data_IF_880436242183
#
_entry.id   IF_880436242183
#
_cell.length_a   1.000
_cell.length_b   1.000
_cell.length_c   1.000
_cell.angle_alpha   90.00
_cell.angle_beta   90.00
_cell.angle_gamma   90.00
#
_symmetry.space_group_name_H-M   'P 1'
#
loop_
_entity.id
_entity.type
_entity.pdbx_description
1 polymer ?
#
# COMPACT_ATOMS: atom_id res chain seq x y z
N UNK A 1 -11.42 -18.60 -10.44
CA UNK A 1 -9.94 -18.73 -9.98
C UNK A 1 -10.26 -18.62 -8.63
N UNK A 2 -9.29 -18.61 -7.60
CA UNK A 2 -9.12 -18.35 -6.25
C UNK A 2 -7.81 -17.41 -5.95
N UNK A 3 -8.37 -16.23 -5.36
CA UNK A 3 -7.49 -15.23 -4.82
C UNK A 3 -7.43 -15.76 -3.26
N UNK A 4 -5.80 -15.56 -2.54
CA UNK A 4 -5.71 -15.61 -1.06
C UNK A 4 -4.97 -13.90 -0.67
N UNK A 5 -5.83 -14.10 0.31
CA UNK A 5 -5.44 -12.38 0.93
C UNK A 5 -5.50 -12.58 2.36
N UNK A 6 -4.48 -11.82 2.79
CA UNK A 6 -3.84 -12.00 4.44
C UNK A 6 -4.89 -11.23 5.81
N UNK A 7 -5.59 -10.34 4.83
CA UNK A 7 -6.66 -9.27 5.71
C UNK A 7 -8.18 -9.09 5.50
N UNK A 8 -8.55 -8.67 6.36
CA UNK A 8 -10.34 -8.56 5.99
C UNK A 8 -10.59 -7.34 6.40
N UNK A 9 -9.37 -6.44 6.51
CA UNK A 9 -9.49 -4.91 6.56
C UNK A 9 -9.74 -4.29 5.51
N UNK A 10 -9.66 -2.67 5.33
CA UNK A 10 -9.33 -2.00 4.11
C UNK A 10 -8.47 -0.97 4.30
N UNK A 11 -7.29 -1.25 3.84
CA UNK A 11 -5.85 -0.82 3.86
C UNK A 11 -5.28 -0.40 2.18
N UNK A 12 -4.10 -0.48 1.62
CA UNK A 12 -3.49 -0.39 0.80
C UNK A 12 -3.67 -1.67 0.28
N UNK A 13 -3.24 -2.42 0.35
CA UNK A 13 -3.15 -4.18 0.22
C UNK A 13 -4.24 -4.35 -0.27
N UNK A 14 -5.59 -3.97 0.52
CA UNK A 14 -6.50 -4.54 0.88
C UNK A 14 -7.44 -4.13 -0.38
N UNK A 15 -7.69 -2.60 -0.44
CA UNK A 15 -7.92 -1.85 -1.53
C UNK A 15 -7.48 -2.19 -3.00
N UNK A 16 -6.18 -2.59 -2.89
CA UNK A 16 -6.03 -3.06 -4.54
C UNK A 16 -5.71 -4.78 -4.92
N UNK A 17 -6.52 -5.47 -3.78
CA UNK A 17 -7.20 -6.40 -3.82
C UNK A 17 -8.74 -6.28 -4.46
N UNK A 18 -9.33 -5.61 -3.95
CA UNK A 18 -10.86 -5.23 -4.36
C UNK A 18 -11.20 -4.88 -5.60
N UNK A 19 -9.97 -4.05 -6.09
CA UNK A 19 -9.93 -3.64 -7.86
C UNK A 19 -9.17 -4.15 -8.26
N UNK A 20 -8.22 -5.29 -7.98
CA UNK A 20 -8.43 -6.84 -8.63
C UNK A 20 -9.24 -7.59 -8.86
N UNK A 21 -10.37 -7.81 -8.03
CA UNK A 21 -11.61 -8.36 -7.95
C UNK A 21 -12.40 -7.72 -9.28
N UNK A 22 -12.50 -6.27 -9.17
CA UNK A 22 -13.70 -6.18 -9.60
C UNK A 22 -13.18 -5.91 -11.43
N UNK A 23 -11.50 -5.83 -11.22
CA UNK A 23 -10.82 -6.47 -13.06
C UNK A 23 -11.98 -7.67 -13.41
N UNK A 24 -11.50 -9.18 -12.64
CA UNK A 24 -11.43 -10.02 -13.06
C UNK A 24 -13.04 -10.53 -12.99
N UNK A 25 -13.68 -10.44 -12.21
CA UNK A 25 -15.62 -10.90 -12.01
C UNK A 25 -15.95 -10.54 -13.10
N UNK A 26 -15.99 -10.06 -14.34
CA UNK A 26 -16.66 -9.86 -15.60
C UNK A 26 -15.96 -11.41 -16.48
N UNK A 27 -14.75 -11.70 -15.79
CA UNK A 27 -14.31 -12.44 -16.96
C UNK A 27 -13.77 -13.86 -16.38
N UNK A 28 -14.50 -14.01 -14.76
CA UNK A 28 -13.99 -15.43 -14.27
C UNK A 28 -14.60 -15.20 -12.84
N UNK A 29 -15.89 -16.63 -12.38
CA UNK A 29 -15.81 -16.93 -11.62
C UNK A 29 -14.68 -16.72 -10.18
N UNK A 30 -14.69 -15.67 -9.40
CA UNK A 30 -13.86 -15.52 -8.75
C UNK A 30 -14.36 -16.10 -6.90
N UNK A 31 -13.50 -16.67 -6.49
CA UNK A 31 -13.15 -16.77 -4.80
C UNK A 31 -12.20 -15.92 -4.14
N UNK A 32 -12.59 -15.56 -3.50
CA UNK A 32 -11.89 -14.39 -2.39
C UNK A 32 -11.42 -15.45 -1.28
N UNK A 33 -10.18 -16.05 -0.53
CA UNK A 33 -9.74 -16.61 0.65
C UNK A 33 -9.18 -16.03 1.95
N UNK A 34 -10.02 -15.80 3.05
CA UNK A 34 -10.04 -14.11 3.91
C UNK A 34 -9.50 -14.98 5.47
N UNK A 35 -8.80 -14.61 6.30
CA UNK A 35 -8.44 -15.35 7.42
C UNK A 35 -9.50 -15.34 8.89
N UNK A 36 -10.64 -13.94 8.33
CA UNK A 36 -11.57 -14.01 9.23
C UNK A 36 -12.39 -12.88 8.08
N UNK A 37 -13.85 -12.91 8.69
CA UNK A 37 -14.94 -11.82 8.28
C UNK A 37 -14.66 -10.15 8.62
N UNK A 38 -14.87 -9.05 8.09
CA UNK A 38 -14.39 -8.08 8.35
C UNK A 38 -14.89 -7.27 7.31
N UNK A 39 -14.83 -5.60 7.03
CA UNK A 39 -15.11 -4.63 6.39
C UNK A 39 -14.90 -5.24 4.80
N UNK A 40 -13.82 -5.68 4.25
CA UNK A 40 -13.00 -6.18 2.83
C UNK A 40 -14.30 -7.21 2.41
N UNK A 41 -15.03 -8.07 3.56
CA UNK A 41 -16.05 -9.19 2.98
C UNK A 41 -16.76 -8.83 2.05
N UNK A 42 -17.77 -8.06 2.83
CA UNK A 42 -18.32 -6.76 2.32
C UNK A 42 -18.38 -6.70 0.82
N UNK A 43 -17.75 -5.74 0.88
CA UNK A 43 -16.96 -5.08 -0.25
C UNK A 43 -16.89 -6.01 -1.69
N UNK A 44 -15.68 -6.95 -1.13
CA UNK A 44 -15.78 -8.24 -1.94
C UNK A 44 -16.67 -9.18 -2.79
N UNK A 45 -17.91 -9.26 -1.81
CA UNK A 45 -19.50 -9.71 -2.09
C UNK A 45 -20.21 -8.82 -3.68
N UNK A 46 -19.71 -7.63 -3.31
CA UNK A 46 -20.59 -6.24 -4.24
C UNK A 46 -20.07 -5.99 -5.14
N UNK A 47 -18.33 -6.94 -4.78
CA UNK A 47 -17.92 -6.89 -6.31
C UNK A 47 -18.01 -7.56 -7.28
N UNK A 48 -19.03 -8.89 -6.73
CA UNK A 48 -19.44 -10.09 -7.33
C UNK A 48 -18.34 -11.53 -6.87
N UNK A 49 -17.43 -11.37 -5.81
CA UNK A 49 -16.97 -12.39 -5.62
C UNK A 49 -17.19 -13.37 -4.41
N UNK A 50 -17.21 -14.41 -4.58
CA UNK A 50 -17.15 -15.79 -3.45
C UNK A 50 -16.33 -15.43 -1.97
N UNK A 51 -16.69 -14.93 -1.20
CA UNK A 51 -16.24 -14.98 0.06
C UNK A 51 -15.74 -16.27 0.38
N UNK A 52 -14.90 -16.65 0.79
CA UNK A 52 -14.60 -17.38 1.70
C UNK A 52 -13.31 -17.52 3.12
N UNK A 53 -14.33 -17.72 4.23
CA UNK A 53 -13.24 -17.64 5.58
C UNK A 53 -12.55 -19.20 5.80
N UNK A 54 -11.09 -18.89 5.35
CA UNK A 54 -9.90 -20.24 6.03
C UNK A 54 -9.05 -19.83 6.29
N UNK A 55 -8.90 -20.10 7.87
CA UNK A 55 -8.14 -20.29 8.49
C UNK A 55 -6.81 -20.88 8.34
N UNK A 56 -6.14 -19.39 7.63
CA UNK A 56 -4.30 -19.99 7.11
C UNK A 56 -3.30 -18.57 7.81
N UNK A 57 -2.12 -19.53 8.45
CA UNK A 57 -1.72 -18.77 9.22
C UNK A 57 -1.42 -17.37 8.18
N UNK A 58 -1.06 -16.64 8.74
CA UNK A 58 -0.35 -15.42 7.76
C UNK A 58 1.06 -15.52 8.43
N UNK A 59 2.04 -14.64 8.08
CA UNK A 59 3.29 -14.91 8.31
C UNK A 59 3.61 -13.62 8.67
N UNK A 60 3.76 -13.48 10.32
CA UNK A 60 3.76 -12.28 11.14
C UNK A 60 5.60 -12.68 12.04
N UNK A 61 5.64 -11.33 12.59
CA UNK A 61 7.12 -10.77 13.34
C UNK A 61 7.16 -11.67 14.25
N UNK A 62 5.96 -12.01 14.87
CA UNK A 62 5.90 -13.20 16.32
C UNK A 62 6.13 -14.82 15.86
N UNK A 63 6.46 -14.91 14.71
CA UNK A 63 6.64 -16.20 14.50
C UNK A 63 8.30 -16.21 14.48
N UNK A 64 8.96 -15.05 14.13
CA UNK A 64 10.57 -15.37 13.67
C UNK A 64 11.29 -15.16 14.80
N UNK A 65 10.67 -16.00 16.28
CA UNK A 65 11.42 -16.83 17.27
C UNK A 65 11.38 -18.58 17.12
N UNK A 66 12.31 -18.61 17.66
CA UNK A 66 12.76 -20.35 17.99
C UNK A 66 10.90 -20.82 18.24
N UNK A 67 10.36 -20.45 19.13
CA UNK A 67 9.16 -20.76 19.51
C UNK A 67 8.23 -20.51 18.40
N UNK A 68 8.53 -19.66 17.93
CA UNK A 68 6.72 -19.30 17.07
C UNK A 68 7.57 -19.89 15.72
N UNK A 69 8.58 -20.29 15.31
CA UNK A 69 9.00 -21.12 13.87
C UNK A 69 8.55 -22.53 14.54
N UNK A 70 8.51 -22.89 15.35
CA UNK A 70 7.62 -24.50 15.77
C UNK A 70 6.42 -24.22 15.74
N UNK A 71 5.92 -23.44 16.14
CA UNK A 71 4.35 -22.89 16.00
C UNK A 71 4.03 -23.25 14.70
N UNK A 72 4.45 -22.02 13.95
CA UNK A 72 3.99 -21.85 12.62
C UNK A 72 4.31 -23.46 11.47
N UNK A 73 5.19 -24.12 12.04
CA UNK A 73 5.80 -25.50 11.35
C UNK A 73 4.67 -26.33 11.91
N UNK A 74 4.18 -26.44 12.89
CA UNK A 74 2.93 -27.09 13.15
C UNK A 74 1.71 -26.79 12.30
N UNK A 75 1.46 -25.39 12.84
CA UNK A 75 0.16 -24.38 12.56
C UNK A 75 0.41 -25.00 10.82
N UNK A 76 1.25 -25.17 9.89
CA UNK A 76 1.50 -25.33 8.47
C UNK A 76 1.17 -27.14 8.40
N UNK A 77 1.71 -27.86 9.15
CA UNK A 77 1.47 -29.28 8.74
C UNK A 77 0.21 -29.65 9.31
N UNK A 78 -0.67 -28.80 9.77
CA UNK A 78 -2.27 -29.46 10.02
C UNK A 78 -3.03 -28.76 9.19
N UNK A 79 -2.58 -26.88 8.70
CA UNK A 79 -3.61 -26.58 7.41
C UNK A 79 -3.26 -26.97 5.99
N UNK A 80 -1.61 -27.22 5.73
CA UNK A 80 -1.73 -27.27 4.72
C UNK A 80 -2.32 -28.56 3.41
N UNK A 81 -2.85 -29.29 4.14
CA UNK A 81 -3.73 -30.77 3.61
C UNK A 81 -4.88 -30.12 3.43
N UNK A 82 -5.38 -29.46 4.41
CA UNK A 82 -6.95 -28.46 3.69
C UNK A 82 -6.59 -27.77 2.51
N UNK A 83 -5.80 -26.93 2.33
CA UNK A 83 -5.43 -26.03 1.57
C UNK A 83 -5.30 -26.66 0.27
N UNK A 84 -4.69 -27.53 0.37
CA UNK A 84 -4.42 -28.15 -0.88
C UNK A 84 -5.54 -29.15 -1.35
N UNK A 85 -6.60 -29.77 -0.47
CA UNK A 85 -7.57 -30.21 -0.48
C UNK A 85 -9.04 -29.03 -1.44
N UNK A 86 -8.68 -28.06 -0.69
CA UNK A 86 -9.82 -27.06 -1.03
C UNK A 86 -9.05 -26.41 -2.54
N UNK A 87 -7.75 -26.69 -2.72
CA UNK A 87 -7.84 -25.98 -4.11
C UNK A 87 -8.11 -27.36 -5.32
N UNK A 88 -8.22 -28.61 -4.87
CA UNK A 88 -8.60 -29.56 -6.02
C UNK A 88 -9.95 -29.98 -5.93
N UNK A 89 -10.91 -29.62 -4.73
CA UNK A 89 -12.04 -29.05 -5.10
C UNK A 89 -12.73 -28.15 -5.80
N UNK A 90 -11.92 -26.64 -6.01
CA UNK A 90 -12.09 -25.87 -6.42
C UNK A 90 -12.08 -25.54 -8.16
N UNK A 91 -10.73 -26.97 -8.26
CA UNK A 91 -10.04 -26.71 -9.63
C UNK A 91 -9.70 -25.26 -10.25
N UNK A 92 -9.63 -24.94 -9.56
CA UNK A 92 -9.69 -23.32 -10.18
C UNK A 92 -8.12 -22.98 -11.46
N UNK A 93 -8.14 -22.43 -12.59
CA UNK A 93 -7.48 -22.20 -13.16
C UNK A 93 -6.40 -21.43 -12.85
N UNK A 94 -6.77 -20.08 -12.06
CA UNK A 94 -5.53 -19.65 -11.22
C UNK A 94 -5.93 -20.13 -10.09
N UNK A 95 -4.51 -19.61 -9.15
CA UNK A 95 -4.41 -19.17 -8.20
C UNK A 95 -3.68 -17.78 -7.76
N UNK A 96 -4.50 -16.67 -7.29
CA UNK A 96 -3.63 -15.52 -6.72
C UNK A 96 -3.02 -14.77 -5.71
N UNK A 97 -2.41 -15.22 -5.12
CA UNK A 97 -1.73 -14.88 -4.04
C UNK A 97 -1.19 -13.42 -4.15
N UNK A 98 -1.98 -12.60 -3.14
CA UNK A 98 -1.81 -10.89 -3.25
C UNK A 98 -1.13 -10.74 -1.51
N UNK A 99 0.28 -11.49 -1.77
CA UNK A 99 1.07 -11.17 -0.73
C UNK A 99 2.18 -12.12 -0.53
N UNK A 100 3.20 -11.55 -0.21
CA UNK A 100 4.54 -12.30 0.02
C UNK A 100 4.18 -12.83 1.58
N UNK A 101 3.58 -12.44 2.34
CA UNK A 101 2.70 -13.03 4.26
C UNK A 101 2.20 -14.31 4.13
N UNK A 102 1.65 -14.87 3.24
CA UNK A 102 0.92 -15.88 2.46
C UNK A 102 1.57 -16.87 1.91
N UNK A 103 3.18 -17.03 1.69
CA UNK A 103 4.36 -18.11 1.18
C UNK A 103 3.45 -19.54 0.55
N UNK A 104 2.59 -20.25 1.37
CA UNK A 104 2.25 -21.13 1.91
C UNK A 104 0.87 -21.44 1.04
N UNK A 105 0.73 -20.39 0.43
CA UNK A 105 -0.35 -20.66 -0.84
C UNK A 105 0.07 -21.28 -2.28
N UNK A 106 1.47 -20.54 -2.08
CA UNK A 106 2.01 -20.63 -3.37
C UNK A 106 2.67 -22.31 -3.93
N UNK A 107 2.66 -22.80 -2.45
CA UNK A 107 3.20 -23.79 -2.35
C UNK A 107 1.92 -24.83 -2.67
N UNK A 108 1.15 -24.41 -1.71
CA UNK A 108 -0.43 -25.16 -1.86
C UNK A 108 -0.74 -25.46 -3.44
N UNK A 109 -0.48 -24.16 -4.29
CA UNK A 109 -1.02 -24.61 -5.23
C UNK A 109 -0.24 -24.97 -6.32
N UNK A 110 1.32 -24.85 -5.99
CA UNK A 110 1.94 -26.34 -6.85
C UNK A 110 1.90 -27.70 -6.19
N UNK A 111 1.45 -27.93 -5.00
CA UNK A 111 1.23 -29.11 -4.52
C UNK A 111 -0.36 -29.58 -5.05
N UNK A 112 -1.43 -28.97 -5.74
CA UNK A 112 -2.96 -29.31 -5.92
C UNK A 112 -2.59 -29.53 -7.43
N UNK A 113 -1.55 -28.74 -8.06
CA UNK A 113 -1.18 -29.29 -9.48
C UNK A 113 -2.24 -28.33 -10.25
N UNK A 114 -2.23 -27.04 -9.93
CA UNK A 114 -2.35 -25.91 -10.83
C UNK A 114 -1.82 -25.29 -12.16
N UNK A 115 -2.17 -25.41 -12.82
CA UNK A 115 -1.65 -24.47 -14.15
C UNK A 115 -0.89 -23.08 -13.85
N UNK A 116 -1.85 -22.42 -13.02
CA UNK A 116 -1.10 -21.15 -12.82
C UNK A 116 -1.28 -20.59 -11.24
N UNK A 117 -0.09 -20.21 -11.10
CA UNK A 117 0.02 -19.61 -9.97
C UNK A 117 0.84 -18.06 -9.97
N UNK A 118 -0.20 -17.10 -9.73
CA UNK A 118 0.28 -15.71 -9.56
C UNK A 118 0.81 -15.48 -8.31
N UNK A 119 1.71 -14.89 -8.03
CA UNK A 119 2.03 -13.81 -6.56
C UNK A 119 1.77 -12.11 -7.01
N UNK A 120 0.90 -11.19 -6.25
CA UNK A 120 1.16 -10.01 -6.37
C UNK A 120 2.11 -9.36 -4.90
N UNK A 121 2.79 -8.97 -4.79
CA UNK A 121 3.80 -8.32 -3.96
C UNK A 121 3.28 -6.36 -3.75
N UNK A 122 2.85 -6.68 -2.91
CA UNK A 122 2.57 -5.04 -2.37
C UNK A 122 3.55 -4.40 -1.38
N UNK A 123 4.77 -5.34 -0.74
CA UNK A 123 5.79 -5.44 0.39
C UNK A 123 6.82 -4.64 -0.11
N UNK A 124 7.53 -4.09 0.27
CA UNK A 124 8.73 -3.80 0.66
C UNK A 124 9.84 -3.33 1.81
N UNK A 125 9.93 -4.45 1.66
CA UNK A 125 11.15 -4.75 3.38
C UNK A 125 12.12 -4.54 3.46
N UNK A 126 12.70 -3.01 2.80
CA UNK A 126 14.18 -2.50 3.14
C UNK A 126 14.51 -2.97 4.38
N UNK A 127 13.99 -2.75 5.17
CA UNK A 127 14.36 -2.46 6.63
C UNK A 127 14.98 -4.20 7.04
N UNK A 128 14.32 -5.06 6.14
CA UNK A 128 15.06 -6.16 6.88
C UNK A 128 16.25 -6.63 6.55
N UNK A 129 16.80 -7.63 7.08
CA UNK A 129 18.31 -8.14 7.01
C UNK A 129 17.95 -8.86 5.57
N UNK A 130 18.76 -8.49 4.69
CA UNK A 130 19.19 -9.65 3.21
C UNK A 130 18.87 -11.16 3.34
N UNK A 131 18.94 -11.76 4.30
CA UNK A 131 18.73 -13.08 4.34
C UNK A 131 17.50 -13.31 4.37
N UNK A 132 17.27 -12.82 5.49
CA UNK A 132 15.24 -12.35 5.29
C UNK A 132 14.39 -12.25 4.24
N UNK A 133 14.77 -11.24 3.91
CA UNK A 133 13.81 -10.71 2.44
C UNK A 133 14.36 -11.61 1.57
N UNK A 134 15.26 -12.15 1.50
CA UNK A 134 15.51 -13.61 0.04
C UNK A 134 14.70 -14.88 1.15
N UNK A 135 14.26 -15.02 1.91
CA UNK A 135 13.63 -16.04 2.77
C UNK A 135 12.11 -15.66 2.06
N UNK A 136 11.98 -14.66 2.17
CA UNK A 136 10.65 -13.61 2.07
C UNK A 136 10.16 -13.57 0.45
N UNK A 137 10.84 -13.65 -0.29
CA UNK A 137 10.96 -13.85 -1.74
C UNK A 137 10.92 -15.32 -2.60
N UNK A 138 11.67 -16.29 -1.49
CA UNK A 138 11.24 -17.65 -2.16
C UNK A 138 10.17 -18.23 -2.64
N UNK A 139 8.84 -17.83 -2.14
CA UNK A 139 7.57 -18.09 -2.17
C UNK A 139 7.07 -18.20 -4.01
N UNK A 140 8.10 -16.67 -4.62
CA UNK A 140 7.71 -16.17 -5.73
C UNK A 140 8.34 -17.17 -7.03
N UNK A 141 9.28 -17.83 -6.56
CA UNK A 141 10.12 -19.21 -7.42
C UNK A 141 9.37 -19.76 -7.63
N UNK A 142 7.93 -20.63 -6.96
CA UNK A 142 7.20 -21.19 -6.90
C UNK A 142 5.61 -20.50 -7.93
N UNK A 143 5.67 -19.43 -8.22
CA UNK A 143 5.02 -18.56 -9.24
C UNK A 143 5.28 -18.79 -10.63
N UNK A 144 4.38 -18.91 -11.22
CA UNK A 144 4.26 -18.95 -12.94
C UNK A 144 4.44 -17.22 -13.36
N UNK A 145 3.58 -15.89 -12.71
CA UNK A 145 3.65 -14.83 -12.74
C UNK A 145 4.13 -14.43 -11.38
N UNK A 146 5.02 -13.35 -11.38
CA UNK A 146 5.08 -12.64 -9.93
C UNK A 146 4.82 -11.20 -10.73
N UNK A 147 4.21 -10.26 -10.13
CA UNK A 147 3.56 -8.51 -9.98
C UNK A 147 4.07 -8.44 -8.94
N UNK A 148 4.73 -7.09 -9.19
CA UNK A 148 5.07 -6.34 -8.59
C UNK A 148 4.73 -4.79 -8.38
N UNK A 149 4.06 -4.46 -7.62
CA UNK A 149 3.30 -3.01 -7.20
C UNK A 149 4.48 -1.89 -7.60
N UNK A 150 5.33 -1.88 -7.84
CA UNK A 150 5.87 -0.78 -8.17
C UNK A 150 7.44 -1.52 -9.05
N UNK A 151 8.24 -0.13 -9.27
CA UNK A 151 9.65 -0.42 -10.31
C UNK A 151 10.57 -0.75 -9.13
N UNK A 152 10.17 0.10 -8.05
CA UNK A 152 11.56 -0.50 -6.83
C UNK A 152 11.01 -1.48 -6.34
N UNK A 153 9.90 -2.25 -6.33
CA UNK A 153 9.24 -3.33 -5.38
C UNK A 153 9.68 -4.34 -6.62
N UNK A 154 9.68 -3.90 -8.12
CA UNK A 154 10.22 -5.24 -9.00
C UNK A 154 11.61 -5.48 -8.30
N UNK A 155 12.39 -4.34 -9.25
CA UNK A 155 13.86 -4.34 -8.85
C UNK A 155 14.48 -4.79 -7.22
N UNK A 156 14.07 -4.65 -6.34
CA UNK A 156 13.54 -5.08 -4.76
C UNK A 156 14.00 -6.81 -5.02
N UNK A 157 12.66 -7.38 -5.27
CA UNK A 157 12.12 -8.40 -5.20
C UNK A 157 13.14 -9.30 -6.32
N UNK A 158 13.66 -9.04 -6.95
CA UNK A 158 14.83 -9.73 -8.19
C UNK A 158 15.69 -9.87 -7.62
N UNK A 159 16.57 -8.67 -7.05
CA UNK A 159 17.60 -8.80 -6.10
C UNK A 159 17.42 -9.61 -5.26
N UNK A 160 16.63 -10.19 -4.36
CA UNK A 160 16.00 -11.00 -3.48
C UNK A 160 15.98 -12.40 -3.99
N UNK A 161 16.02 -12.36 -5.20
CA UNK A 161 15.66 -13.84 -6.03
C UNK A 161 14.88 -14.23 -6.46
N UNK A 162 13.53 -13.58 -6.81
CA UNK A 162 12.60 -13.68 -7.87
C UNK A 162 13.23 -13.99 -8.76
N UNK A 163 12.30 -14.83 -9.84
CA UNK A 163 12.45 -14.88 -11.44
C UNK A 163 12.40 -13.67 -12.12
N UNK A 164 13.17 -12.96 -12.74
CA UNK A 164 13.53 -11.46 -13.87
C UNK A 164 12.42 -11.72 -15.17
N UNK A 165 12.53 -13.13 -15.51
CA UNK A 165 11.74 -13.61 -16.72
C UNK A 165 10.02 -13.63 -16.29
N UNK A 166 10.02 -13.39 -14.84
CA UNK A 166 8.61 -13.98 -14.73
C UNK A 166 7.87 -12.83 -13.38
N UNK A 167 8.74 -12.00 -13.41
CA UNK A 167 8.27 -10.97 -12.79
C UNK A 167 7.90 -9.72 -13.82
N UNK A 168 7.04 -9.13 -13.84
CA UNK A 168 6.20 -7.46 -14.42
C UNK A 168 5.79 -6.59 -13.08
N UNK A 169 5.88 -5.44 -13.46
CA UNK A 169 5.46 -4.67 -12.84
C UNK A 169 3.92 -3.71 -13.37
N UNK A 170 3.21 -3.84 -12.09
CA UNK A 170 1.70 -3.06 -12.25
C UNK A 170 1.71 -2.31 -11.48
N UNK A 171 1.97 -1.25 -11.50
CA UNK A 171 1.72 0.03 -10.48
C UNK A 171 -0.06 0.07 -9.87
N UNK A 172 0.33 0.21 -8.50
CA UNK A 172 -1.09 0.82 -7.94
C UNK A 172 -2.04 1.87 -8.77
N UNK A 173 -3.47 1.72 -8.26
CA UNK A 173 -3.79 2.93 -8.84
C UNK A 173 -4.88 2.99 -7.70
N UNK A 174 -5.01 4.11 -8.39
CA UNK A 174 -6.46 5.19 -7.07
C UNK A 174 -7.57 5.34 -8.26
N UNK A 175 -9.15 5.76 -7.55
CA UNK A 175 -10.32 6.13 -8.01
C UNK A 175 -9.52 7.89 -7.76
N UNK A 176 -9.71 8.40 -9.01
CA UNK A 176 -9.77 10.02 -8.66
C UNK A 176 -11.10 10.69 -7.57
N UNK A 177 -10.14 11.05 -6.95
CA UNK A 177 -10.92 11.11 -5.79
C UNK A 177 -11.56 12.80 -6.28
N UNK A 178 -13.02 12.92 -5.48
CA UNK A 178 -13.43 14.23 -6.00
C UNK A 178 -12.55 15.94 -5.51
N UNK A 179 -12.18 15.86 -6.99
CA UNK A 179 -11.09 17.10 -7.49
C UNK A 179 -11.87 18.29 -6.66
N UNK A 180 -11.67 19.10 -5.93
CA UNK A 180 -12.45 20.44 -5.44
C UNK A 180 -10.54 21.57 -5.95
N UNK A 181 -11.08 22.62 -6.69
CA UNK A 181 -9.80 23.58 -6.72
C UNK A 181 -9.20 23.97 -5.55
N UNK A 182 -7.54 24.05 -5.62
CA UNK A 182 -6.53 24.29 -4.97
C UNK A 182 -7.60 26.25 -4.38
N UNK A 183 -7.06 26.72 -3.41
CA UNK A 183 -7.71 27.75 -2.78
C UNK A 183 -6.95 28.21 -3.30
N UNK A 184 -7.08 29.85 -3.50
CA UNK A 184 -6.39 31.13 -4.56
C UNK A 184 -5.55 31.58 -3.25
N UNK A 185 -5.42 31.57 -2.45
CA UNK A 185 -4.59 31.77 -0.99
C UNK A 185 -4.17 30.75 0.04
N UNK A 186 -2.92 30.21 0.40
CA UNK A 186 -2.59 29.32 1.63
C UNK A 186 -3.55 29.83 2.93
N UNK A 187 -3.84 28.34 3.75
CA UNK A 187 -4.86 28.71 4.88
C UNK A 187 -3.71 27.60 5.82
N UNK A 188 -2.82 26.98 5.24
CA UNK A 188 -2.16 26.21 6.32
C UNK A 188 -2.50 25.22 6.67
N UNK A 189 -3.15 24.86 6.21
CA UNK A 189 -4.42 23.48 6.51
C UNK A 189 -3.24 22.20 5.59
N UNK A 190 -2.74 21.02 6.76
CA UNK A 190 -1.81 19.92 6.25
C UNK A 190 -2.59 19.15 6.52
N UNK A 191 -2.67 17.72 5.39
CA UNK A 191 -3.10 16.61 5.62
C UNK A 191 -2.06 15.51 5.98
N UNK A 192 -1.92 14.69 6.59
CA UNK A 192 -1.82 13.87 6.70
C UNK A 192 -2.47 12.53 6.49
N UNK A 193 -2.55 11.45 5.59
CA UNK A 193 -3.20 9.93 5.42
C UNK A 193 -3.05 8.32 5.75
N UNK A 194 -2.88 7.91 6.71
CA UNK A 194 -2.03 6.50 7.02
C UNK A 194 -2.51 6.07 8.33
N UNK A 195 -2.10 4.85 8.34
CA UNK A 195 -1.82 4.22 9.86
C UNK A 195 -0.87 4.87 10.49
N UNK A 196 -1.37 4.95 12.17
CA UNK A 196 -0.20 5.30 12.64
C UNK A 196 1.15 4.52 13.54
N UNK A 197 1.41 4.32 12.78
CA UNK A 197 2.87 3.93 12.94
C UNK A 197 4.34 4.53 12.84
N UNK A 198 5.71 4.06 13.11
CA UNK A 198 6.99 4.73 12.91
C UNK A 198 6.86 4.79 11.19
N UNK A 199 6.35 3.42 10.45
CA UNK A 199 6.60 3.31 9.42
C UNK A 199 5.87 4.37 8.62
N UNK A 200 4.99 5.33 8.82
CA UNK A 200 4.36 5.61 8.17
C UNK A 200 4.65 7.31 8.28
N UNK A 201 5.72 8.17 9.38
CA UNK A 201 6.26 9.34 10.06
C UNK A 201 5.34 10.05 10.40
N UNK A 202 4.06 9.40 11.25
CA UNK A 202 3.33 10.58 11.59
C UNK A 202 4.49 11.50 12.35
N UNK A 203 4.56 10.58 13.67
CA UNK A 203 5.91 11.72 14.82
C UNK A 203 6.62 12.99 13.63
N UNK A 204 7.16 12.89 12.26
CA UNK A 204 7.84 13.28 11.78
C UNK A 204 7.04 14.49 11.34
N UNK A 205 5.47 14.39 11.16
CA UNK A 205 4.70 15.75 10.67
C UNK A 205 4.27 16.06 11.70
N UNK A 206 4.04 15.89 12.81
CA UNK A 206 3.58 16.20 14.34
C UNK A 206 4.88 16.92 14.82
N UNK A 207 6.19 17.12 14.15
CA UNK A 207 7.11 17.84 14.72
C UNK A 207 7.29 18.79 13.82
N UNK A 208 7.04 18.24 12.51
CA UNK A 208 7.48 19.43 11.53
C UNK A 208 5.89 20.82 12.26
N UNK A 209 5.02 19.79 12.49
CA UNK A 209 3.70 21.31 12.26
C UNK A 209 4.57 22.25 13.99
N UNK A 210 4.23 21.35 14.99
CA UNK A 210 5.17 21.81 16.00
C UNK A 210 6.46 22.99 15.62
N UNK A 211 7.27 23.03 14.87
CA UNK A 211 8.58 23.22 14.86
C UNK A 211 8.15 24.78 14.12
N UNK A 212 6.87 24.68 12.59
CA UNK A 212 6.12 25.67 11.70
C UNK A 212 5.54 26.29 12.72
N UNK A 213 4.93 25.95 14.00
CA UNK A 213 4.08 26.75 14.83
C UNK A 213 5.43 27.50 15.75
N UNK A 214 6.31 27.19 16.00
CA UNK A 214 7.41 27.84 16.50
C UNK A 214 7.95 29.16 15.82
N UNK A 215 7.99 28.82 14.67
CA UNK A 215 8.51 30.04 13.34
C UNK A 215 7.73 30.93 13.33
N UNK A 216 6.05 30.73 13.83
CA UNK A 216 4.86 32.00 13.92
C UNK A 216 3.85 31.23 12.93
N UNK A 217 4.23 30.47 12.24
CA UNK A 217 3.54 29.93 11.16
C UNK A 217 2.08 29.37 11.63
N UNK A 218 1.07 29.95 11.29
CA UNK A 218 -0.14 29.30 11.03
C UNK A 218 -0.40 28.57 10.59
N UNK A 219 -0.46 27.09 10.92
CA UNK A 219 -0.50 25.30 10.43
C UNK A 219 -1.38 24.84 11.21
N UNK A 220 -2.46 24.24 10.35
CA UNK A 220 -3.01 23.20 11.05
C UNK A 220 -2.80 22.01 10.58
N UNK A 221 -2.59 20.83 11.09
CA UNK A 221 -2.14 19.00 10.97
C UNK A 221 -3.37 18.24 11.15
N UNK A 222 -4.04 17.69 9.99
CA UNK A 222 -4.88 17.39 10.49
C UNK A 222 -4.28 15.69 9.99
N UNK A 223 -4.58 14.52 11.33
CA UNK A 223 -3.63 13.28 10.97
C UNK A 223 -4.66 12.42 11.37
N UNK A 224 -4.83 11.67 9.98
CA UNK A 224 -6.21 10.56 9.01
C UNK A 224 -5.78 9.36 9.56
N UNK A 225 -6.24 8.31 10.09
CA UNK A 225 -6.06 6.95 10.29
C UNK A 225 -5.77 6.80 12.04
N UNK A 226 -5.61 5.01 11.76
CA UNK A 226 -5.85 4.99 13.12
C UNK A 226 -5.07 4.07 13.33
N UNK A 227 -4.66 3.44 14.46
CA UNK A 227 -3.52 2.78 15.45
C UNK A 227 -4.03 1.08 15.06
N UNK A 228 -2.38 0.50 14.34
CA UNK A 228 -2.57 -0.88 14.23
C UNK A 228 -2.08 -2.03 15.56
N UNK A 229 -2.88 -3.04 15.87
CA UNK A 229 -2.68 -3.54 17.28
C UNK A 229 -1.52 -3.55 17.79
N UNK A 230 -0.86 -3.54 18.86
CA UNK A 230 0.33 -3.60 19.16
C UNK A 230 1.13 -2.20 18.99
N UNK A 231 0.65 -1.29 18.10
CA UNK A 231 0.91 0.12 17.97
C UNK A 231 0.63 1.14 19.48
N UNK A 232 -0.05 0.72 20.21
CA UNK A 232 -0.92 1.86 21.18
C UNK A 232 0.05 2.65 21.58
N UNK A 233 1.00 2.03 22.12
CA UNK A 233 2.20 2.50 22.81
C UNK A 233 2.93 3.69 21.99
N UNK A 234 2.68 3.84 20.10
CA UNK A 234 3.03 5.06 19.54
C UNK A 234 2.09 6.20 19.41
N UNK A 235 0.66 5.48 19.52
CA UNK A 235 -0.10 6.89 19.17
C UNK A 235 -0.36 7.48 20.71
N UNK A 236 -0.04 6.88 21.79
CA UNK A 236 -0.05 7.77 22.65
C UNK A 236 1.36 8.57 23.53
N UNK A 237 2.71 8.40 22.25
CA UNK A 237 3.71 9.43 22.81
C UNK A 237 3.57 9.93 21.59
N UNK A 238 1.91 9.66 20.14
CA UNK A 238 2.60 10.84 19.23
C UNK A 238 1.27 12.31 19.95
N UNK A 239 0.51 11.45 20.37
CA UNK A 239 -0.58 12.85 21.27
C UNK A 239 -0.21 13.50 22.25
N UNK A 240 0.70 12.52 22.86
CA UNK A 240 1.82 13.77 23.86
C UNK A 240 2.96 14.77 23.29
N UNK A 241 2.92 14.71 22.06
CA UNK A 241 3.97 15.26 21.69
C UNK A 241 2.88 16.63 20.37
N UNK A 242 2.01 16.24 20.26
CA UNK A 242 0.75 16.97 19.36
C UNK A 242 1.02 18.16 20.24
N UNK A 243 1.11 19.11 19.37
CA UNK A 243 0.55 21.21 19.86
C UNK A 243 -0.87 21.08 19.63
N UNK A 244 -1.68 21.82 19.99
CA UNK A 244 -3.15 22.36 19.93
C UNK A 244 -3.60 22.73 18.25
N UNK A 245 -2.63 22.64 17.15
CA UNK A 245 -2.93 22.70 16.38
C UNK A 245 -2.59 21.23 15.13
N UNK A 246 -2.39 20.30 16.19
CA UNK A 246 -2.51 18.88 15.32
C UNK A 246 -3.92 18.38 15.86
N UNK A 247 -4.66 17.39 15.14
CA UNK A 247 -6.41 17.01 15.15
C UNK A 247 -6.00 15.37 14.74
N UNK A 248 -6.33 14.86 15.24
CA UNK A 248 -6.40 13.00 14.98
C UNK A 248 -7.85 12.51 14.55
N UNK A 249 -8.03 12.70 13.25
CA UNK A 249 -9.28 12.16 13.31
C UNK A 249 -9.95 10.81 13.05
N UNK A 250 -9.19 10.16 13.48
CA UNK A 250 -9.79 8.37 13.59
C UNK A 250 -9.27 7.84 12.15
N UNK A 251 -9.83 7.18 12.33
CA UNK A 251 -10.07 6.08 10.66
C UNK A 251 -11.04 6.75 9.90
N UNK A 252 -10.67 7.11 8.57
CA UNK A 252 -11.45 7.01 7.66
C UNK A 252 -12.38 6.18 6.36
N UNK A 253 -13.14 6.04 6.32
CA UNK A 253 -13.52 5.11 4.72
C UNK A 253 -13.38 6.19 3.36
N UNK A 254 -13.83 7.71 3.43
CA UNK A 254 -12.84 8.09 2.19
C UNK A 254 -12.35 9.23 3.09
N UNK A 255 -10.95 9.32 2.13
CA UNK A 255 -9.76 10.65 2.46
C UNK A 255 -10.29 11.51 1.75
N UNK A 256 -11.34 11.60 0.84
CA UNK A 256 -11.65 12.49 -0.25
C UNK A 256 -11.80 14.07 0.46
N UNK A 257 -12.57 13.81 1.49
CA UNK A 257 -13.10 15.22 1.62
C UNK A 257 -12.01 15.90 3.22
N UNK A 258 -11.02 14.89 3.70
CA UNK A 258 -10.01 15.25 4.12
C UNK A 258 -8.89 16.32 3.07
N UNK A 259 -8.71 15.50 2.66
CA UNK A 259 -7.81 15.72 0.73
C UNK A 259 -8.38 17.29 0.13
N UNK A 260 -9.56 17.39 -0.18
CA UNK A 260 -10.41 18.52 -0.47
C UNK A 260 -10.33 19.20 0.34
N UNK A 261 -10.17 19.49 1.67
CA UNK A 261 -9.95 20.37 2.80
C UNK A 261 -8.54 20.81 2.79
N UNK A 262 -7.55 20.33 2.79
CA UNK A 262 -6.08 20.14 2.39
C UNK A 262 -5.56 21.34 1.45
N UNK A 263 -4.58 21.96 2.00
CA UNK A 263 -3.56 23.03 1.42
C UNK A 263 -2.72 22.15 0.74
N UNK A 264 -2.07 21.23 1.49
CA UNK A 264 -0.98 20.36 1.17
C UNK A 264 -0.75 18.71 1.72
N UNK A 265 -0.64 17.84 0.99
CA UNK A 265 -0.41 16.47 1.78
C UNK A 265 1.01 16.72 2.24
N UNK A 266 0.80 15.43 3.47
CA UNK A 266 2.18 15.00 3.86
C UNK A 266 2.43 14.15 3.76
N UNK A 267 3.62 13.21 3.01
CA UNK A 267 3.59 11.23 3.33
C UNK A 267 4.97 11.13 3.46
N UNK A 268 5.27 11.51 5.14
CA UNK A 268 6.65 12.21 5.50
C UNK A 268 6.94 10.44 6.30
N UNK A 269 6.67 9.34 5.23
CA UNK A 269 7.10 7.86 5.52
C UNK A 269 8.52 7.61 5.64
N UNK A 270 8.95 6.54 6.17
CA UNK A 270 10.12 5.97 6.47
C UNK A 270 10.67 4.75 5.24
N UNK A 271 9.68 4.15 4.64
CA UNK A 271 9.33 3.45 3.68
C UNK A 271 8.45 3.11 3.20
N UNK A 272 7.98 2.93 1.50
CA UNK A 272 6.91 3.07 0.81
C UNK A 272 7.43 1.94 -0.25
N UNK A 273 6.38 1.10 -0.21
CA UNK A 273 6.37 0.12 -1.57
C UNK A 273 6.01 0.67 -3.08
N UNK A 274 4.88 1.59 -2.52
CA UNK A 274 4.34 2.51 -3.89
C UNK A 274 3.94 4.28 -3.47
N UNK A 275 3.08 4.04 -2.13
CA UNK A 275 2.88 5.38 -2.12
C UNK A 275 1.00 5.86 -2.00
N UNK A 276 0.22 5.07 -2.11
CA UNK A 276 -1.20 5.59 -2.61
C UNK A 276 -1.30 6.75 -2.10
N UNK A 277 -1.37 7.10 -0.78
CA UNK A 277 -1.89 8.58 -1.01
C UNK A 277 -0.80 10.13 -1.31
N UNK A 278 0.12 9.80 -1.63
CA UNK A 278 0.21 10.45 -2.66
C UNK A 278 -0.11 10.66 -3.61
N UNK A 279 -0.34 9.09 -4.09
CA UNK A 279 -1.34 9.47 -5.50
C UNK A 279 -2.48 9.85 -5.62
N UNK A 280 -3.60 10.04 -4.02
CA UNK A 280 -4.52 10.75 -3.86
C UNK A 280 -4.13 11.73 -3.55
N UNK A 281 -3.35 12.12 -3.12
CA UNK A 281 -3.07 13.90 -2.80
C UNK A 281 -2.84 14.69 -4.39
N UNK A 282 -2.40 14.01 -5.00
CA UNK A 282 -1.77 14.61 -6.52
C UNK A 282 -3.51 14.30 -7.42
N UNK A 283 -3.63 13.20 -7.33
CA UNK A 283 -4.97 13.09 -7.73
C UNK A 283 -6.41 14.46 -7.71
N UNK A 284 -5.87 14.34 -6.34
CA UNK A 284 -7.09 15.71 -5.87
C UNK A 284 -6.50 16.72 -6.05
N UNK A 285 -5.54 17.71 -6.75
CA UNK A 285 -4.91 18.58 -6.98
C UNK A 285 -4.24 19.21 -6.34
N UNK A 286 -3.37 18.62 -5.03
CA UNK A 286 -3.02 19.30 -3.51
C UNK A 286 -1.43 18.84 -3.89
N UNK A 287 -0.71 19.85 -3.66
CA UNK A 287 0.95 19.62 -3.41
C UNK A 287 0.57 18.71 -2.10
N UNK A 288 1.67 17.75 -2.63
CA UNK A 288 2.54 17.10 -2.08
C UNK A 288 3.40 17.06 -1.68
N UNK A 289 4.34 16.75 -0.44
CA UNK A 289 5.73 16.77 0.19
C UNK A 289 5.82 15.62 0.54
N UNK A 290 6.70 14.84 0.74
CA UNK A 290 6.46 13.18 0.91
C UNK A 290 8.40 12.65 1.05
N UNK A 291 8.33 12.04 1.63
CA UNK A 291 10.08 11.11 2.05
C UNK A 291 10.45 10.77 0.90
N UNK A 292 11.81 10.93 0.04
CA UNK A 292 12.54 10.42 -0.62
C UNK A 292 12.92 9.06 -0.60
N UNK A 293 11.76 8.31 -0.65
CA UNK A 293 12.36 6.94 -0.44
C UNK A 293 11.53 6.16 -1.48
N UNK A 294 11.68 5.08 -1.63
CA UNK A 294 11.54 4.00 -2.67
C UNK A 294 9.74 4.42 -2.52
N UNK A 295 9.38 4.21 -3.75
CA UNK A 295 8.25 4.20 -4.00
C UNK A 295 7.73 5.35 -4.26
N UNK A 296 7.93 6.30 -2.99
CA UNK A 296 7.10 8.09 -3.36
C UNK A 296 8.49 8.53 -4.44
N UNK A 297 9.27 8.78 -4.28
CA UNK A 297 10.73 9.05 -5.42
C UNK A 297 10.25 8.53 -6.89
N UNK A 298 9.28 7.15 -6.83
CA UNK A 298 8.94 6.91 -8.67
C UNK A 298 7.68 7.78 -9.13
N UNK A 299 7.14 8.07 -7.72
CA UNK A 299 5.81 9.27 -8.14
C UNK A 299 5.80 10.19 -7.89
N UNK A 300 6.98 10.94 -7.55
CA UNK A 300 7.39 12.18 -7.33
C UNK A 300 8.58 12.53 -8.04
N UNK A 301 7.99 13.68 -8.41
CA UNK A 301 9.29 14.35 -9.60
C UNK A 301 9.84 15.54 -8.79
N UNK A 302 10.41 15.66 -7.81
CA UNK A 302 11.21 16.79 -7.12
C UNK A 302 11.13 17.73 -7.42
N UNK A 303 10.38 19.00 -6.83
CA UNK A 303 9.89 20.60 -7.63
C UNK A 303 9.29 20.74 -8.67
N UNK A 304 8.91 19.20 -9.21
CA UNK A 304 7.87 19.48 -10.48
C UNK A 304 6.55 18.78 -10.05
N UNK A 305 6.46 17.86 -9.92
CA UNK A 305 5.01 17.09 -9.26
C UNK A 305 5.18 17.02 -7.66
N UNK A 306 5.73 17.49 -7.60
CA UNK A 306 5.46 17.52 -5.62
C UNK A 306 7.20 17.80 -5.03
N UNK A 307 7.31 17.78 -3.51
CA UNK A 307 8.50 18.13 -3.21
C UNK A 307 9.12 16.60 -2.40
N UNK A 308 10.17 16.55 -2.02
CA UNK A 308 10.56 15.13 -1.67
C UNK A 308 11.80 16.24 -0.52
N UNK A 309 11.69 15.20 0.51
CA UNK A 309 12.45 15.47 1.79
C UNK A 309 13.26 14.10 1.93
N UNK A 310 14.15 14.40 2.72
CA UNK A 310 15.03 13.59 3.42
C UNK A 310 14.02 12.87 4.63
N UNK A 311 13.82 11.28 4.19
CA UNK A 311 13.33 10.37 5.24
C UNK A 311 13.51 10.59 6.68
N UNK A 312 12.27 11.14 8.19
CA UNK A 312 12.74 11.14 9.30
C UNK A 312 13.54 12.87 9.88
N UNK A 313 13.29 13.79 8.97
CA UNK A 313 14.00 14.90 8.89
C UNK A 313 12.70 16.40 9.12
N UNK A 314 12.13 16.38 10.33
CA UNK A 314 11.32 17.07 10.76
C UNK A 314 11.41 18.82 10.17
N UNK A 315 12.74 18.92 10.34
CA UNK A 315 12.96 20.11 9.72
C UNK A 315 13.17 20.80 8.17
N UNK A 316 13.59 19.58 7.62
CA UNK A 316 13.23 19.21 5.91
C UNK A 316 11.94 19.66 5.62
N UNK A 317 10.83 18.73 6.14
CA UNK A 317 9.69 18.82 5.73
C UNK A 317 9.38 19.92 6.27
N UNK A 318 9.48 20.95 7.39
CA UNK A 318 9.08 21.56 7.83
C UNK A 318 9.19 23.37 6.65
N UNK A 319 10.64 23.01 6.05
CA UNK A 319 11.07 23.98 5.63
C UNK A 319 10.42 23.99 3.84
N UNK A 320 10.06 22.65 3.32
CA UNK A 320 9.64 22.37 2.11
C UNK A 320 8.08 22.53 2.11
N UNK A 321 7.02 22.30 3.29
CA UNK A 321 5.64 23.34 3.79
C UNK A 321 5.69 24.83 3.27
N UNK A 322 6.92 25.50 4.02
CA UNK A 322 6.96 26.96 4.27
C UNK A 322 7.29 27.17 3.01
N UNK A 323 8.11 26.78 2.02
CA UNK A 323 8.22 27.33 0.39
C UNK A 323 7.30 27.17 0.14
N UNK A 324 6.18 25.79 0.22
CA UNK A 324 4.78 25.98 -0.75
C UNK A 324 3.70 27.15 -0.24
N UNK A 325 3.99 27.55 0.98
CA UNK A 325 3.15 28.40 1.73
C UNK A 325 3.55 29.97 1.24
N UNK A 326 4.73 29.98 1.29
CA UNK A 326 5.33 31.64 0.42
C UNK A 326 5.30 31.53 -0.55
N UNK A 327 5.10 30.51 -1.82
CA UNK A 327 5.33 30.65 -3.08
C UNK A 327 4.08 29.88 -3.44
N UNK A 328 2.93 30.28 -3.19
CA UNK A 328 1.34 29.91 -3.69
C UNK A 328 1.12 29.38 -5.14
N UNK A 329 2.29 30.13 -6.26
CA UNK A 329 2.13 29.87 -7.33
C UNK A 329 3.02 28.85 -7.79
N UNK A 330 3.63 28.53 -7.24
CA UNK A 330 4.78 27.37 -7.11
C UNK A 330 4.02 26.37 -6.84
N UNK A 331 3.52 26.21 -5.60
CA UNK A 331 1.90 25.24 -5.02
C UNK A 331 1.38 24.96 -6.47
N UNK A 332 0.42 26.06 -6.80
CA UNK A 332 -0.76 26.21 -7.90
C UNK A 332 -0.01 24.79 -8.94
N UNK A 333 1.16 25.07 -9.49
CA UNK A 333 2.12 24.65 -10.47
C UNK A 333 1.97 23.30 -10.17
N UNK A 334 2.48 23.03 -9.15
CA UNK A 334 3.23 21.59 -8.80
C UNK A 334 2.13 20.38 -8.40
N UNK A 335 1.05 21.46 -8.24
CA UNK A 335 -0.61 20.85 -7.66
C UNK A 335 -1.09 20.08 -9.33
N UNK A 336 -1.35 21.61 -10.35
CA UNK A 336 -1.79 20.96 -11.61
C UNK A 336 -0.89 19.79 -12.42
N UNK A 337 0.87 19.86 -12.40
CA UNK A 337 1.73 18.95 -13.14
C UNK A 337 1.07 17.54 -12.15
N UNK A 338 1.45 17.65 -10.83
CA UNK A 338 1.24 15.98 -10.06
C UNK A 338 0.01 15.79 -10.51
N UNK A 339 -1.13 16.41 -10.58
CA UNK A 339 -2.28 15.80 -11.00
C UNK A 339 -2.94 15.24 -12.13
N UNK A 340 -2.06 16.14 -12.94
CA UNK A 340 -1.91 15.41 -14.43
C UNK A 340 -0.83 14.47 -14.84
N UNK A 341 0.10 13.91 -14.45
CA UNK A 341 0.98 12.68 -14.41
C UNK A 341 0.23 12.16 -12.97
N UNK A 342 -0.25 12.02 -12.26
CA UNK A 342 -1.28 10.80 -11.41
C UNK A 342 -2.58 10.64 -11.96
N UNK A 343 -3.22 11.03 -12.62
CA UNK A 343 -4.37 11.37 -13.79
C UNK A 343 -4.29 10.04 -15.00
N UNK A 344 -3.39 10.26 -15.51
CA UNK A 344 -2.16 9.73 -16.54
C UNK A 344 -1.53 8.48 -15.96
N UNK A 345 -1.11 8.38 -15.44
CA UNK A 345 -0.14 7.05 -14.71
C UNK A 345 -0.83 6.12 -14.04
N UNK A 346 -2.06 6.25 -12.76
CA UNK A 346 -2.43 5.60 -12.18
C UNK A 346 -3.85 5.48 -11.98
N UNK A 347 -4.31 5.54 -12.75
CA UNK A 347 -6.08 5.10 -13.37
C UNK A 347 -6.33 3.95 -13.17
N UNK A 348 -7.25 3.53 -12.87
CA UNK A 348 -7.93 2.28 -12.04
C UNK A 348 -7.72 1.28 -13.53
N UNK A 349 -8.87 2.51 -14.70
CA UNK A 349 -9.01 1.02 -16.17
C UNK A 349 -7.22 0.74 -16.41
N UNK A 350 -6.20 1.22 -16.86
CA UNK A 350 -5.04 1.37 -16.52
C UNK A 350 -4.72 -0.28 -15.75
N UNK A 351 -5.09 0.12 -14.50
CA UNK A 351 -4.44 -1.02 -13.36
C UNK A 351 -4.77 -2.36 -13.72
N UNK A 352 -6.71 -2.52 -14.02
CA UNK A 352 -7.17 -3.51 -14.21
C UNK A 352 -6.89 -4.52 -15.41
N UNK A 353 -6.60 -3.28 -16.69
CA UNK A 353 -6.51 -4.16 -17.82
C UNK A 353 -4.69 -4.63 -17.62
N UNK A 354 -3.86 -4.12 -16.58
CA UNK A 354 -2.22 -4.64 -16.93
C UNK A 354 -2.76 -5.94 -15.78
N UNK A 355 -3.48 -5.84 -14.85
CA UNK A 355 -3.91 -7.47 -13.97
C UNK A 355 -4.42 -8.16 -14.77
N UNK A 356 -5.56 -7.59 -15.63
CA UNK A 356 -5.66 -8.68 -16.64
C UNK A 356 -4.74 -9.42 -17.78
N UNK A 357 -4.04 -8.44 -17.94
CA UNK A 357 -2.90 -9.22 -19.00
C UNK A 357 -1.73 -10.21 -17.91
N UNK A 358 -1.31 -9.84 -17.46
CA UNK A 358 -0.57 -10.28 -16.08
C UNK A 358 -0.78 -11.91 -15.52
N UNK A 359 -2.44 -11.88 -15.29
CA UNK A 359 -2.90 -12.86 -14.92
C UNK A 359 -3.59 -14.10 -16.12
N UNK A 360 -3.60 -13.84 -17.14
CA UNK A 360 -4.34 -14.39 -18.07
C UNK A 360 -3.53 -14.47 -19.20
N UNK A 361 -2.78 -13.45 -19.54
CA UNK A 361 -1.54 -12.97 -20.78
C UNK A 361 -0.59 -14.08 -20.63
N UNK A 362 -0.05 -14.91 -22.19
CA UNK A 362 0.84 -15.40 -22.46
C UNK A 362 2.09 -14.79 -21.76
N UNK A 363 3.42 -15.44 -20.75
CA UNK A 363 4.25 -14.97 -20.98
C UNK A 363 5.10 -14.88 -22.11
N UNK A 364 6.26 -14.20 -22.30
CA UNK A 364 7.17 -14.87 -23.55
C UNK A 364 7.40 -16.18 -22.79
N UNK A 365 7.74 -16.89 -23.82
CA UNK A 365 8.42 -18.19 -23.73
C UNK A 365 9.82 -17.97 -23.66
N UNK A 366 10.63 -17.66 -22.65
CA UNK A 366 11.59 -17.41 -22.67
C UNK A 366 12.70 -18.64 -22.78
#
# INVERSE_FOLDING_TARGET
MVLAHPSPDLYGSDRMLLESVRALTGHAEVVVTVPAEGPLCDRLRDAGAEVVVLDVPVLRKAYLSPAGLIRLAALLAARMPAMVAFLRRRRPDVLYVNTLTLPWWTAAGRLAGLARVVCHVHEAEDQLPSPMRRALSLPTRLAHVTIANSASCHTRIVADGAPKARTVTVHNAVAPPASTPLARAPRGALVMVGRLSPRKGSDVAVRAAALLARRGREVSLVVVGDVFPGYEWFERELRAQAGPNVTFAGFSDSVDEHLAAADIVLVPSHGESFGLVAVEGMMAGRPVVASDVQGLNEIITHGETGLLVPPKDEAALADAIETLLNDWALAQTIATKGQFEALSRYSLARYQEEVRTAIFGNLPRG
#
